data_IF_454710697509
#
_entry.id   IF_454710697509
#
_cell.length_a   1.000
_cell.length_b   1.000
_cell.length_c   1.000
_cell.angle_alpha   90.00
_cell.angle_beta   90.00
_cell.angle_gamma   90.00
#
_symmetry.space_group_name_H-M   'P 1'
#
loop_
_entity.id
_entity.type
_entity.pdbx_description
1 polymer ?
#
# COMPACT_ATOMS: atom_id res chain seq x y z
N UNK A 1 9.24 -14.25 -22.15
CA UNK A 1 8.33 -14.83 -22.08
C UNK A 1 6.83 -14.17 -21.35
N UNK A 2 5.55 -13.89 -21.99
CA UNK A 2 5.03 -12.92 -21.70
C UNK A 2 4.73 -13.55 -20.02
N UNK A 3 3.98 -13.07 -18.99
CA UNK A 3 3.46 -13.40 -17.82
C UNK A 3 1.81 -13.17 -18.06
N UNK A 4 1.32 -14.61 -17.54
CA UNK A 4 -0.12 -14.23 -17.61
C UNK A 4 -0.57 -14.12 -16.48
N UNK A 5 -1.16 -12.86 -16.15
CA UNK A 5 -1.96 -12.29 -15.16
C UNK A 5 -2.98 -12.90 -14.27
N UNK A 6 -3.40 -13.76 -15.59
CA UNK A 6 -5.09 -14.22 -15.24
C UNK A 6 -4.11 -15.83 -14.63
N UNK A 7 -3.26 -16.72 -15.07
CA UNK A 7 -2.75 -17.32 -13.98
C UNK A 7 -2.03 -17.17 -12.70
N UNK A 8 -1.61 -15.90 -12.66
CA UNK A 8 -0.41 -15.40 -11.49
C UNK A 8 -1.63 -15.52 -10.58
N UNK A 9 -3.01 -15.01 -10.83
CA UNK A 9 -4.07 -14.58 -9.97
C UNK A 9 -5.23 -15.18 -10.01
N UNK A 10 -5.22 -16.81 -10.15
CA UNK A 10 -6.37 -17.50 -10.55
C UNK A 10 -6.24 -18.40 -9.05
N UNK A 11 -7.40 -17.93 -8.00
CA UNK A 11 -7.97 -18.73 -7.34
C UNK A 11 -7.21 -18.33 -6.11
N UNK A 12 -6.51 -16.94 -6.35
CA UNK A 12 -6.03 -16.02 -4.97
C UNK A 12 -6.91 -15.04 -4.13
N UNK A 13 -6.87 -14.91 -3.14
CA UNK A 13 -7.56 -13.94 -2.43
C UNK A 13 -6.78 -12.78 -2.21
N UNK A 14 -7.42 -11.80 -2.90
CA UNK A 14 -7.31 -10.69 -2.95
C UNK A 14 -7.00 -9.84 -1.68
N UNK A 15 -5.99 -9.75 -1.21
CA UNK A 15 -6.10 -8.85 0.63
C UNK A 15 -5.81 -7.20 0.08
N UNK A 16 -5.42 -6.85 -0.56
CA UNK A 16 -4.98 -5.75 -0.87
C UNK A 16 -5.18 -5.11 -2.61
N UNK A 17 -5.94 -4.19 -3.08
CA UNK A 17 -5.28 -3.27 -3.77
C UNK A 17 -4.98 -2.16 -3.63
N UNK A 18 -3.73 -1.61 -4.05
CA UNK A 18 -2.81 -0.44 -3.80
C UNK A 18 -2.80 -0.31 -4.79
N UNK A 19 -2.63 1.88 -4.85
CA UNK A 19 -2.02 2.81 -5.87
C UNK A 19 -0.69 3.48 -5.99
N UNK A 20 -0.25 2.72 -6.20
CA UNK A 20 1.65 3.58 -5.37
C UNK A 20 2.51 4.54 -6.64
N UNK A 21 0.90 4.70 -7.89
CA UNK A 21 1.74 5.93 -8.87
C UNK A 21 0.56 6.37 -9.68
N UNK A 22 0.64 7.67 -9.37
CA UNK A 22 -0.68 8.53 -9.86
C UNK A 22 0.06 8.95 -11.81
N UNK A 23 -0.06 7.59 -12.53
CA UNK A 23 0.10 7.49 -13.49
C UNK A 23 -1.11 7.17 -14.69
N UNK A 24 -1.03 8.00 -15.64
CA UNK A 24 -2.18 7.28 -16.66
C UNK A 24 -2.48 6.54 -17.62
N UNK A 25 -0.53 6.11 -17.66
CA UNK A 25 -0.01 5.71 -18.81
C UNK A 25 -1.10 4.42 -18.54
N UNK A 26 -0.93 3.47 -20.06
CA UNK A 26 -1.43 2.05 -20.04
C UNK A 26 -0.32 1.20 -19.53
N UNK A 27 -0.64 -0.41 -18.70
CA UNK A 27 0.69 -0.72 -18.15
C UNK A 27 0.89 -1.85 -18.85
N UNK A 28 2.47 -2.21 -19.23
CA UNK A 28 2.73 -3.48 -20.18
C UNK A 28 3.69 -4.27 -19.73
N UNK A 29 4.09 -4.01 -18.01
CA UNK A 29 5.03 -4.86 -17.81
C UNK A 29 4.43 -4.76 -16.29
N UNK A 30 4.44 -6.10 -16.15
CA UNK A 30 4.06 -6.87 -15.00
C UNK A 30 5.58 -7.45 -14.27
N UNK A 31 5.50 -6.64 -12.54
CA UNK A 31 6.71 -6.54 -11.71
C UNK A 31 6.31 -7.58 -10.97
N UNK A 32 6.54 -8.68 -10.20
CA UNK A 32 5.85 -9.49 -9.22
C UNK A 32 6.81 -9.46 -8.11
N UNK A 33 6.62 -9.22 -6.65
CA UNK A 33 6.89 -9.28 -5.31
C UNK A 33 7.85 -10.67 -5.25
N UNK A 34 8.58 -11.02 -4.62
CA UNK A 34 9.14 -12.49 -3.65
C UNK A 34 7.54 -13.21 -3.70
N UNK A 35 8.31 -14.46 -3.81
CA UNK A 35 7.12 -15.47 -2.99
C UNK A 35 7.13 -15.89 -1.54
N UNK A 36 6.40 -15.94 -0.47
CA UNK A 36 6.59 -16.40 0.79
C UNK A 36 7.96 -17.57 0.62
N UNK A 37 7.45 -18.57 -0.52
CA UNK A 37 8.53 -20.25 -0.37
C UNK A 37 8.70 -20.00 -1.48
N UNK A 38 10.29 -21.12 -2.32
CA UNK A 38 9.98 -21.39 -3.23
C UNK A 38 9.23 -22.21 -3.78
N UNK A 39 9.00 -21.54 -4.81
CA UNK A 39 7.79 -22.72 -5.47
C UNK A 39 6.08 -22.17 -5.63
N UNK A 40 6.23 -21.17 -4.97
CA UNK A 40 4.52 -20.45 -4.52
C UNK A 40 4.36 -19.42 -5.69
N UNK A 41 3.35 -18.70 -5.52
CA UNK A 41 3.17 -17.73 -6.54
C UNK A 41 3.51 -16.34 -5.73
N UNK A 42 4.15 -15.41 -6.98
CA UNK A 42 4.49 -13.93 -5.84
C UNK A 42 3.73 -13.20 -4.89
N UNK A 43 3.72 -12.45 -3.92
CA UNK A 43 3.14 -11.95 -2.96
C UNK A 43 2.65 -11.07 -3.41
N UNK A 44 2.71 -10.12 -3.94
CA UNK A 44 1.91 -9.03 -5.29
C UNK A 44 2.81 -9.12 -6.77
N UNK A 45 2.02 -8.50 -7.19
CA UNK A 45 1.56 -7.99 -8.62
C UNK A 45 1.49 -6.66 -8.72
N UNK A 46 2.95 -5.78 -9.39
CA UNK A 46 2.89 -4.79 -9.71
C UNK A 46 2.30 -4.33 -11.16
N UNK A 47 1.44 -3.56 -11.81
CA UNK A 47 1.48 -3.10 -13.12
C UNK A 47 1.88 -1.79 -13.39
N UNK A 48 2.85 -1.95 -14.29
CA UNK A 48 3.66 -0.91 -14.95
C UNK A 48 3.46 -0.72 -16.23
N UNK A 49 3.65 0.91 -16.15
CA UNK A 49 4.37 1.35 -17.92
C UNK A 49 5.86 0.96 -18.24
N UNK A 50 5.90 1.33 -19.22
CA UNK A 50 7.18 1.24 -19.62
C UNK A 50 8.48 1.83 -18.69
N UNK A 51 7.95 3.31 -18.73
CA UNK A 51 8.50 4.35 -17.84
C UNK A 51 8.59 3.87 -16.53
N UNK A 52 8.01 3.42 -15.98
CA UNK A 52 8.21 3.20 -14.58
C UNK A 52 8.51 1.32 -14.20
N UNK A 53 8.39 0.92 -15.28
CA UNK A 53 9.37 -0.68 -15.57
C UNK A 53 10.31 -0.89 -14.57
N UNK A 54 11.25 0.27 -14.48
CA UNK A 54 12.63 0.09 -13.70
C UNK A 54 12.71 1.08 -12.35
N UNK A 55 11.44 1.62 -12.69
CA UNK A 55 11.72 2.95 -11.06
C UNK A 55 10.45 2.40 -10.11
N UNK A 56 10.65 1.42 -9.30
CA UNK A 56 8.98 1.48 -8.28
C UNK A 56 10.70 1.44 -6.74
N UNK A 57 10.76 2.72 -6.18
CA UNK A 57 11.58 2.06 -4.76
C UNK A 57 10.60 1.75 -3.50
N UNK A 58 11.23 0.84 -2.95
CA UNK A 58 10.26 -0.54 -1.60
C UNK A 58 9.91 -1.42 -2.41
N UNK A 59 9.62 -1.68 -3.69
CA UNK A 59 8.98 -2.45 -4.11
C UNK A 59 10.09 -3.81 -4.83
N UNK A 60 10.86 -4.19 -4.68
CA UNK A 60 11.99 -4.78 -5.08
C UNK A 60 10.76 -6.07 -5.61
N UNK A 61 11.36 -7.02 -7.02
CA UNK A 61 10.63 -7.97 -7.66
C UNK A 61 11.37 -7.68 -9.12
N UNK A 62 11.51 -9.12 -9.45
CA UNK A 62 11.05 -9.09 -11.19
C UNK A 62 10.35 -9.24 -12.45
N UNK A 63 10.17 -8.15 -13.13
CA UNK A 63 9.68 -7.54 -14.54
C UNK A 63 9.78 -8.47 -15.27
N UNK A 64 8.38 -8.37 -15.98
CA UNK A 64 8.47 -9.10 -17.38
C UNK A 64 6.97 -8.14 -17.98
N UNK A 65 7.39 -8.52 -19.68
CA UNK A 65 6.24 -7.95 -20.15
C UNK A 65 5.04 -8.84 -20.17
N UNK A 66 4.03 -8.13 -20.12
CA UNK A 66 2.59 -8.53 -20.08
C UNK A 66 1.51 -7.96 -21.03
N UNK A 67 0.76 -8.93 -21.31
CA UNK A 67 -0.72 -7.70 -22.19
C UNK A 67 -1.78 -7.14 -21.41
N UNK A 68 -1.98 -6.22 -21.86
CA UNK A 68 -3.14 -5.73 -21.76
C UNK A 68 -4.31 -5.89 -20.88
N UNK A 69 -3.75 -4.64 -19.75
CA UNK A 69 -4.12 -5.03 -18.00
C UNK A 69 -5.09 -3.74 -18.46
N UNK A 70 -5.99 -3.90 -17.43
CA UNK A 70 -7.49 -2.83 -17.57
C UNK A 70 -7.05 -2.03 -16.52
N UNK A 71 -6.13 -2.33 -15.58
CA UNK A 71 -5.56 -1.34 -14.59
C UNK A 71 -4.86 -0.51 -14.68
N UNK A 72 -4.42 0.83 -14.09
CA UNK A 72 -3.68 1.93 -14.10
C UNK A 72 -2.08 1.60 -13.79
N UNK A 73 -1.30 2.04 -14.62
CA UNK A 73 0.11 2.10 -14.02
C UNK A 73 0.38 2.91 -12.22
N UNK A 74 1.05 1.78 -11.87
CA UNK A 74 0.96 1.41 -10.31
C UNK A 74 -0.22 1.25 -9.79
N UNK A 75 -1.31 0.51 -10.49
CA UNK A 75 -1.53 -0.70 -9.59
C UNK A 75 -1.17 -1.94 -8.70
N UNK A 76 -1.51 -1.90 -7.79
CA UNK A 76 -1.03 -3.43 -6.62
C UNK A 76 -1.72 -4.05 -6.40
N UNK A 77 -1.90 -5.24 -6.99
CA UNK A 77 -2.60 -6.43 -6.56
C UNK A 77 -1.81 -7.33 -5.52
N UNK A 78 -1.88 -7.19 -3.95
CA UNK A 78 -1.55 -7.71 -2.97
C UNK A 78 -2.47 -8.54 -2.18
N UNK A 79 -1.59 -9.85 -1.90
CA UNK A 79 -1.94 -11.20 -1.70
C UNK A 79 -1.16 -11.39 -0.45
N UNK A 80 -0.87 -10.69 0.13
CA UNK A 80 -0.16 -10.85 1.73
C UNK A 80 -0.67 -10.82 2.70
N UNK A 81 -1.05 -11.43 3.95
CA UNK A 81 -1.56 -11.31 5.54
C UNK A 81 -2.01 -9.85 5.46
N UNK A 82 -2.82 -9.68 5.71
CA UNK A 82 -3.30 -8.46 6.53
C UNK A 82 -2.12 -7.75 7.08
N UNK A 83 -1.48 -8.25 8.14
CA UNK A 83 -0.03 -7.96 9.31
C UNK A 83 0.66 -7.57 8.73
N UNK A 84 1.07 -8.65 7.52
CA UNK A 84 2.01 -8.33 6.82
C UNK A 84 2.10 -7.09 5.38
N UNK A 85 0.81 -6.74 5.13
CA UNK A 85 0.52 -4.91 3.89
C UNK A 85 0.20 -4.31 4.91
N UNK A 86 0.03 -4.45 6.00
CA UNK A 86 0.04 -3.39 7.37
C UNK A 86 1.49 -2.91 7.27
N UNK A 87 2.78 -3.98 7.72
CA UNK A 87 4.26 -3.87 7.63
C UNK A 87 4.43 -3.35 6.89
N UNK A 88 4.15 -3.44 5.52
CA UNK A 88 4.77 -2.52 4.26
C UNK A 88 4.14 -1.31 4.17
N UNK A 89 2.94 -0.87 4.43
CA UNK A 89 2.41 0.69 4.96
C UNK A 89 3.50 1.44 5.75
N UNK A 90 3.69 0.77 7.29
CA UNK A 90 5.12 1.29 7.99
C UNK A 90 5.55 1.61 7.47
N UNK A 91 6.60 0.76 6.48
CA UNK A 91 7.49 0.49 6.20
C UNK A 91 7.77 1.73 5.22
N UNK A 92 6.72 1.79 3.99
CA UNK A 92 7.33 2.50 2.54
C UNK A 92 6.30 4.10 3.35
N UNK A 93 5.49 4.36 4.22
CA UNK A 93 4.78 5.99 3.91
C UNK A 93 4.23 6.10 5.46
N UNK A 94 4.14 5.26 6.59
CA UNK A 94 3.33 5.45 7.80
C UNK A 94 4.03 5.74 8.75
N UNK A 95 5.48 4.87 8.78
CA UNK A 95 6.60 5.02 9.81
C UNK A 95 7.77 6.43 9.49
N UNK A 96 7.90 6.34 8.16
CA UNK A 96 8.39 8.04 7.37
C UNK A 96 7.51 9.12 8.12
N UNK A 97 5.93 8.93 8.06
CA UNK A 97 5.54 9.97 7.74
C UNK A 97 5.38 10.58 9.09
N UNK A 98 4.53 9.23 10.22
CA UNK A 98 4.39 9.60 11.66
C UNK A 98 5.59 9.15 12.98
N UNK A 99 6.88 9.23 12.36
CA UNK A 99 7.94 8.45 13.22
C UNK A 99 6.96 7.44 14.09
N UNK A 100 5.92 6.76 14.00
CA UNK A 100 5.69 5.93 14.73
C UNK A 100 6.30 3.83 14.31
N UNK A 101 7.22 3.54 15.18
CA UNK A 101 7.92 2.31 14.64
C UNK A 101 7.07 1.11 15.20
N UNK A 102 6.52 0.42 14.44
CA UNK A 102 5.46 -0.87 15.02
C UNK A 102 6.15 -1.74 15.66
N UNK A 103 7.91 -2.03 15.92
CA UNK A 103 8.22 -2.61 16.77
C UNK A 103 7.99 -1.92 18.19
N UNK A 104 7.83 -0.83 18.07
CA UNK A 104 7.93 -0.47 19.53
C UNK A 104 6.44 -1.05 20.49
N UNK A 105 5.75 -1.31 19.53
CA UNK A 105 3.95 -1.65 19.94
C UNK A 105 3.96 -3.05 19.79
N UNK A 106 5.16 -4.02 19.59
CA UNK A 106 5.23 -5.08 19.69
C UNK A 106 4.47 -5.71 18.66
N UNK A 107 4.79 -5.05 17.42
CA UNK A 107 3.42 -5.51 16.44
C UNK A 107 1.91 -5.55 16.36
N UNK A 108 1.82 -4.83 17.41
CA UNK A 108 -0.01 -4.42 18.05
C UNK A 108 -0.64 -3.60 17.16
N UNK A 109 -0.89 -3.93 16.00
CA UNK A 109 -1.48 -3.24 15.07
C UNK A 109 -2.55 -2.04 15.30
N UNK A 110 -3.51 -2.31 16.16
CA UNK A 110 -4.49 -1.42 16.60
C UNK A 110 -3.88 0.12 17.33
N UNK A 111 -2.84 -0.64 18.21
CA UNK A 111 -2.49 0.67 19.07
C UNK A 111 -1.05 1.30 18.16
N UNK A 112 -0.69 0.64 17.46
CA UNK A 112 -0.10 1.36 15.94
C UNK A 112 -0.74 2.44 15.59
N UNK A 113 -1.98 2.17 14.28
CA UNK A 113 -2.58 2.48 14.01
C UNK A 113 -3.43 3.64 14.74
N UNK A 114 -3.58 3.45 16.00
CA UNK A 114 -3.89 4.62 16.99
C UNK A 114 -3.23 5.86 17.36
N UNK A 115 -1.75 5.33 17.36
CA UNK A 115 -1.08 6.48 17.86
C UNK A 115 -0.59 7.38 16.23
N UNK A 116 -0.72 6.79 15.16
CA UNK A 116 -0.09 7.00 13.90
C UNK A 116 -1.50 8.58 13.81
N UNK A 117 -2.69 8.03 14.00
CA UNK A 117 -3.95 8.97 13.89
C UNK A 117 -3.34 10.50 15.10
N UNK A 118 -2.97 9.94 16.04
CA UNK A 118 -3.21 11.01 16.92
C UNK A 118 -2.05 11.56 16.76
N UNK A 119 -1.10 11.26 16.25
CA UNK A 119 0.31 12.12 15.72
C UNK A 119 0.00 12.91 14.64
N UNK A 120 -0.52 12.56 13.51
CA UNK A 120 -1.50 13.05 12.23
C UNK A 120 -2.33 14.20 12.62
N UNK A 121 -2.84 13.83 13.60
CA UNK A 121 -3.86 15.21 14.23
C UNK A 121 -3.35 16.29 14.99
N UNK A 122 -2.18 15.74 16.07
CA UNK A 122 -1.84 16.89 16.40
C UNK A 122 -1.23 17.98 15.26
N UNK A 123 -0.33 17.40 14.20
CA UNK A 123 0.68 18.61 13.42
C UNK A 123 -0.69 19.02 12.59
N UNK A 124 -2.39 18.16 12.45
CA UNK A 124 -3.06 19.35 11.83
C UNK A 124 -3.71 20.49 12.78
N UNK A 125 -3.65 19.99 13.64
CA UNK A 125 -4.39 21.28 14.49
C UNK A 125 -2.97 22.16 15.46
N UNK A 126 -1.44 21.67 14.81
CA UNK A 126 -0.27 22.95 15.12
C UNK A 126 -0.64 23.99 13.17
N UNK A 127 -0.96 23.23 12.49
CA UNK A 127 -0.93 24.26 10.91
C UNK A 127 -2.51 24.89 11.15
N UNK A 128 -2.41 25.95 11.89
CA UNK A 128 -3.39 26.47 11.50
C UNK A 128 -3.66 27.87 10.39
N UNK A 129 -2.75 27.29 9.17
CA UNK A 129 -3.09 27.64 7.20
C UNK A 129 -3.68 27.14 7.09
N UNK A 130 -4.52 28.05 5.78
CA UNK A 130 -5.59 27.74 4.67
C UNK A 130 -4.84 25.82 4.45
N UNK A 131 -5.63 24.94 5.00
CA UNK A 131 -5.34 23.55 5.40
C UNK A 131 -4.90 22.53 4.25
N UNK A 132 -4.06 22.00 4.35
CA UNK A 132 -3.57 21.09 3.45
C UNK A 132 -4.64 19.89 3.38
N UNK A 133 -5.34 19.77 2.13
CA UNK A 133 -6.35 19.12 2.10
C UNK A 133 -6.14 17.36 2.19
N UNK A 134 -4.59 17.91 1.46
CA UNK A 134 -3.92 16.37 1.78
C UNK A 134 -4.00 15.65 3.06
N UNK A 135 -3.10 16.39 3.88
CA UNK A 135 -3.04 16.02 4.89
C UNK A 135 -4.52 15.59 5.44
N UNK A 136 -5.33 16.09 5.74
CA UNK A 136 -6.72 16.79 6.41
C UNK A 136 -7.32 15.22 5.79
N UNK A 137 -7.11 15.26 4.73
CA UNK A 137 -7.61 13.79 3.93
C UNK A 137 -7.17 12.17 4.39
N UNK A 138 -5.90 12.64 4.90
CA UNK A 138 -5.22 11.22 5.30
C UNK A 138 -5.41 11.19 6.97
N UNK A 139 -5.28 12.48 7.40
CA UNK A 139 -6.23 11.84 8.94
C UNK A 139 -7.36 11.30 8.93
N UNK A 140 -8.32 11.76 8.20
CA UNK A 140 -9.54 11.26 8.28
C UNK A 140 -9.42 9.17 7.90
N UNK A 141 -8.81 9.53 6.70
CA UNK A 141 -8.21 7.59 6.26
C UNK A 141 -7.92 7.12 7.05
N UNK A 142 -6.68 7.07 7.87
CA UNK A 142 -6.01 6.73 9.02
C UNK A 142 -7.28 6.56 10.48
N UNK A 143 -7.83 7.60 10.36
CA UNK A 143 -9.06 7.43 11.51
C UNK A 143 -9.99 6.27 11.36
N UNK A 144 -10.29 5.65 9.86
CA UNK A 144 -11.02 5.20 9.61
C UNK A 144 -10.73 3.47 9.79
N UNK A 145 -9.00 3.86 9.34
CA UNK A 145 -8.43 2.19 9.70
C UNK A 145 -7.84 1.95 11.18
N UNK A 146 -7.71 3.11 11.58
CA UNK A 146 -7.28 2.84 13.38
C UNK A 146 -8.67 2.43 13.90
N UNK A 147 -9.95 2.64 13.79
CA UNK A 147 -11.50 1.94 14.50
C UNK A 147 -11.76 0.47 13.53
N UNK A 148 -11.08 0.35 12.44
CA UNK A 148 -11.23 -0.94 12.05
C UNK A 148 -10.13 -1.86 12.90
N UNK A 149 -9.21 -1.54 12.61
CA UNK A 149 -8.20 -2.23 13.14
C UNK A 149 -8.53 -2.45 15.05
N UNK A 150 -9.11 -0.97 15.60
CA UNK A 150 -9.44 -1.84 16.74
C UNK A 150 -10.70 -2.32 17.29
N UNK A 151 -11.50 -2.62 16.35
CA UNK A 151 -12.52 -3.72 15.77
C UNK A 151 -11.88 -5.31 15.89
N UNK A 152 -10.87 -5.70 15.76
CA UNK A 152 -9.88 -6.68 15.56
C UNK A 152 -10.61 -6.91 13.78
N UNK A 153 -10.63 -5.99 12.96
CA UNK A 153 -10.65 -6.40 11.54
C UNK A 153 -9.41 -5.36 10.83
N UNK A 154 -8.28 -6.33 11.27
CA UNK A 154 -7.14 -5.88 10.08
C UNK A 154 -7.27 -6.02 8.58
N UNK A 155 -7.77 -6.67 8.04
CA UNK A 155 -8.52 -6.95 6.36
C UNK A 155 -9.13 -5.41 6.07
N UNK A 156 -9.94 -4.96 7.12
CA UNK A 156 -11.03 -3.57 6.29
C UNK A 156 -9.66 -2.72 6.68
N UNK A 157 -8.41 -2.36 7.67
CA UNK A 157 -7.77 -1.66 7.86
C UNK A 157 -7.39 -1.21 6.75
N UNK A 158 -6.78 -2.13 5.88
CA UNK A 158 -5.95 -2.21 4.97
C UNK A 158 -6.50 -1.50 3.77
N UNK A 159 -7.87 -1.28 3.48
CA UNK A 159 -8.65 -0.58 2.21
C UNK A 159 -8.08 0.89 2.79
N UNK A 160 -8.73 1.81 3.96
CA UNK A 160 -8.45 3.00 4.10
C UNK A 160 -7.06 3.45 3.89
N UNK A 161 -5.86 2.14 4.04
CA UNK A 161 -4.42 2.62 4.61
C UNK A 161 -4.02 2.33 2.95
N UNK A 162 -4.46 2.00 1.86
CA UNK A 162 -4.71 1.90 0.13
C UNK A 162 -4.43 3.24 0.05
N UNK A 163 -5.39 4.07 0.08
CA UNK A 163 -5.41 4.91 0.24
C UNK A 163 -4.92 6.38 0.81
N UNK A 164 -4.48 6.50 1.78
CA UNK A 164 -3.66 6.65 2.35
C UNK A 164 -2.33 7.09 1.60
N UNK A 165 -1.94 5.64 1.27
CA UNK A 165 -0.43 5.40 0.88
C UNK A 165 -0.42 6.57 -0.17
N UNK A 166 -1.64 6.58 -0.98
CA UNK A 166 -1.41 7.18 -2.77
C UNK A 166 -1.57 8.61 -1.93
N UNK A 167 -2.40 9.09 -0.90
CA UNK A 167 -2.38 10.53 -0.52
C UNK A 167 -0.84 10.57 -0.17
N UNK A 168 0.10 10.16 0.28
CA UNK A 168 1.30 10.26 1.07
C UNK A 168 2.29 10.57 0.23
N UNK A 169 2.18 9.85 -1.05
CA UNK A 169 2.85 10.60 -2.06
C UNK A 169 2.96 11.91 -2.90
N UNK A 170 2.06 12.27 -2.01
CA UNK A 170 1.32 13.91 -2.54
C UNK A 170 2.61 14.50 -1.98
N UNK A 171 2.82 13.96 -0.81
CA UNK A 171 3.68 15.50 0.86
C UNK A 171 5.28 15.37 0.35
#
# INVERSE_FOLDING_TARGET
MPSDINQLTAGRQLTGLRQVLDCPATPTTLRQGPAAAPGEPPDWLALLCPAHSGALPGWPGTAADTDGLRLSCGSVLDYRSAEQLLQSHADLWLTPLTGVDPKTYAGVWPDVLDQADRVLRARLGEDTGDGDETLHSLAMMLEMASRNAAEGNLYQATVPLAYCETLAQRL
#
